data_IF_828929852299
#
_entry.id   IF_828929852299
#
_cell.length_a   1.000
_cell.length_b   1.000
_cell.length_c   1.000
_cell.angle_alpha   90.00
_cell.angle_beta   90.00
_cell.angle_gamma   90.00
#
_symmetry.space_group_name_H-M   'P 1'
#
loop_
_entity.id
_entity.type
_entity.pdbx_description
1 polymer ?
#
# COMPACT_ATOMS: atom_id res chain seq x y z
N UNK A 1 -18.73 7.65 25.17
CA UNK A 1 -18.56 8.80 26.59
C UNK A 1 -18.85 7.65 27.70
N UNK A 2 -18.19 7.48 28.78
CA UNK A 2 -18.79 7.48 30.16
C UNK A 2 -17.71 7.06 30.86
N UNK A 3 -16.88 8.04 31.74
CA UNK A 3 -15.66 7.69 32.44
C UNK A 3 -16.04 6.95 34.06
N UNK A 4 -16.10 6.42 34.65
CA UNK A 4 -16.04 5.91 35.91
C UNK A 4 -14.42 5.57 36.06
N UNK A 5 -14.30 6.50 37.22
CA UNK A 5 -12.81 6.30 38.10
C UNK A 5 -12.44 5.40 38.87
N UNK A 6 -11.59 4.54 39.52
CA UNK A 6 -11.16 4.76 40.88
C UNK A 6 -9.10 4.22 40.56
N UNK A 7 -8.61 4.47 42.02
CA UNK A 7 -7.17 5.02 41.72
C UNK A 7 -6.73 3.56 42.90
N UNK A 8 -5.88 2.60 42.58
CA UNK A 8 -5.35 2.05 43.45
C UNK A 8 -3.88 0.98 42.26
N UNK A 9 -3.13 1.37 43.16
CA UNK A 9 -1.63 1.55 42.40
C UNK A 9 -1.23 -0.28 43.24
N UNK A 10 -0.62 -1.05 43.01
CA UNK A 10 -0.02 -2.30 42.88
C UNK A 10 -1.14 -3.66 42.80
N UNK A 11 -0.80 -4.46 41.72
CA UNK A 11 -0.92 -5.50 40.88
C UNK A 11 -2.25 -5.67 40.26
N UNK A 12 -2.06 -5.50 38.96
CA UNK A 12 -2.57 -6.48 38.08
C UNK A 12 -2.23 -6.01 36.33
N UNK A 13 -2.25 -6.68 35.62
CA UNK A 13 -1.92 -6.24 33.93
C UNK A 13 -2.98 -5.88 33.81
N UNK A 14 -2.96 -4.73 33.40
CA UNK A 14 -4.31 -3.56 32.65
C UNK A 14 -4.06 -3.53 31.41
N UNK A 15 -4.30 -4.59 30.62
CA UNK A 15 -4.60 -4.36 28.97
C UNK A 15 -5.38 -3.34 29.28
N UNK A 16 -5.61 -2.44 28.66
CA UNK A 16 -6.48 -1.68 27.74
C UNK A 16 -6.23 -1.24 26.42
N UNK A 17 -6.34 -2.23 25.53
CA UNK A 17 -6.05 -2.04 24.15
C UNK A 17 -7.38 -1.22 23.81
N UNK A 18 -7.52 0.20 23.96
CA UNK A 18 -9.06 0.94 23.20
C UNK A 18 -7.63 1.33 22.22
N UNK A 19 -8.42 1.38 21.48
CA UNK A 19 -7.65 1.89 19.99
C UNK A 19 -7.94 0.77 18.83
N UNK A 20 -8.74 0.38 18.54
CA UNK A 20 -9.27 -0.50 17.50
C UNK A 20 -9.96 0.86 16.28
N UNK A 21 -10.61 1.78 16.74
CA UNK A 21 -11.08 2.35 15.57
C UNK A 21 -10.61 3.10 14.20
N UNK A 22 -9.23 3.44 14.05
CA UNK A 22 -8.37 3.87 12.91
C UNK A 22 -7.93 2.71 12.21
N UNK A 23 -7.56 1.68 12.87
CA UNK A 23 -6.57 0.61 12.15
C UNK A 23 -7.72 -0.69 11.45
N UNK A 24 -8.92 -0.56 12.73
CA UNK A 24 -9.69 -2.04 11.80
C UNK A 24 -10.48 -1.59 10.42
N UNK A 25 -10.46 0.17 10.20
CA UNK A 25 -10.87 0.49 8.70
C UNK A 25 -9.79 0.01 7.87
N UNK A 26 -8.70 0.27 7.95
CA UNK A 26 -7.95 -0.22 6.95
C UNK A 26 -7.85 -1.59 6.17
N UNK A 27 -8.32 -2.70 7.04
CA UNK A 27 -8.61 -3.76 6.49
C UNK A 27 -9.51 -3.94 6.06
N UNK A 28 -10.74 -3.11 5.62
CA UNK A 28 -11.98 -3.18 4.67
C UNK A 28 -11.56 -3.00 4.05
N UNK A 29 -10.57 -1.82 3.34
CA UNK A 29 -9.77 -1.74 1.94
C UNK A 29 -9.09 -2.60 1.76
N UNK A 30 -8.02 -3.52 2.44
CA UNK A 30 -7.65 -5.04 1.86
C UNK A 30 -8.26 -5.85 1.95
N UNK A 31 -9.52 -5.91 2.16
CA UNK A 31 -10.62 -6.69 1.82
C UNK A 31 -11.44 -6.65 0.30
N UNK A 32 -11.31 -5.38 0.60
CA UNK A 32 -12.13 -5.07 -0.94
C UNK A 32 -10.71 -5.23 -2.34
N UNK A 33 -9.66 -4.92 -1.99
CA UNK A 33 -8.78 -5.47 -2.76
C UNK A 33 -8.31 -6.94 -3.06
N UNK A 34 -8.93 -7.93 -1.76
CA UNK A 34 -8.76 -9.40 -2.27
C UNK A 34 -9.91 -9.98 -2.82
N UNK A 35 -11.33 -9.07 -3.29
CA UNK A 35 -12.03 -9.77 -4.24
C UNK A 35 -12.04 -9.50 -5.44
N UNK A 36 -11.97 -10.34 -6.50
CA UNK A 36 -11.65 -10.74 -7.41
C UNK A 36 -13.09 -9.92 -8.70
N UNK A 37 -12.21 -8.70 -9.48
CA UNK A 37 -13.05 -8.38 -10.14
C UNK A 37 -13.86 -6.81 -9.57
N UNK A 38 -13.46 -6.31 -8.47
CA UNK A 38 -13.34 -5.16 -7.55
C UNK A 38 -12.42 -4.26 -7.99
N UNK A 39 -12.17 -3.30 -9.10
CA UNK A 39 -10.95 -2.85 -8.94
C UNK A 39 -11.61 -1.07 -8.23
N UNK A 40 -10.23 0.06 -8.74
CA UNK A 40 -10.49 0.93 -8.18
C UNK A 40 -11.68 1.64 -8.43
N UNK A 41 -12.24 1.90 -10.11
CA UNK A 41 -13.41 2.35 -10.57
C UNK A 41 -14.83 1.98 -9.46
N UNK A 42 -14.68 0.53 -9.07
CA UNK A 42 -16.05 -0.31 -8.26
C UNK A 42 -16.13 0.58 -6.99
N UNK A 43 -14.67 0.20 -6.73
CA UNK A 43 -14.58 0.89 -5.06
C UNK A 43 -14.86 1.90 -5.12
N UNK A 44 -14.58 3.29 -6.09
CA UNK A 44 -14.76 4.41 -5.68
C UNK A 44 -16.68 4.42 -5.82
N UNK A 45 -17.16 3.56 -6.81
CA UNK A 45 -18.58 3.82 -6.52
C UNK A 45 -19.27 3.63 -5.45
N UNK A 46 -18.72 2.42 -4.61
CA UNK A 46 -18.96 1.93 -3.36
C UNK A 46 -18.88 2.68 -2.35
N UNK A 47 -17.65 3.83 -2.36
CA UNK A 47 -17.60 4.65 -1.30
C UNK A 47 -18.23 5.84 -1.77
N UNK A 48 -18.55 6.28 -2.75
CA UNK A 48 -19.29 7.82 -3.12
C UNK A 48 -20.82 7.21 -2.84
N UNK A 49 -21.37 5.73 -2.95
CA UNK A 49 -22.81 5.19 -2.01
C UNK A 49 -23.00 5.14 -0.71
N UNK A 50 -21.64 4.85 -0.28
CA UNK A 50 -21.76 4.40 1.19
C UNK A 50 -21.19 5.21 2.24
N UNK A 51 -20.29 6.09 1.74
CA UNK A 51 -19.87 6.73 2.36
C UNK A 51 -18.72 6.71 3.34
N UNK A 52 -18.12 5.10 3.88
CA UNK A 52 -17.88 4.53 4.52
C UNK A 52 -17.40 3.24 3.90
N UNK A 53 -16.10 3.20 4.00
CA UNK A 53 -15.70 1.38 4.08
C UNK A 53 -16.60 0.65 4.07
N UNK A 54 -16.05 0.85 5.81
CA UNK A 54 -16.73 -0.77 6.68
C UNK A 54 -18.39 -0.87 6.59
N UNK A 55 -19.18 0.38 6.46
CA UNK A 55 -20.25 0.24 5.90
C UNK A 55 -20.55 -0.58 4.31
N UNK A 56 -19.98 -0.36 3.65
CA UNK A 56 -19.91 -0.89 2.33
C UNK A 56 -19.28 -2.17 2.28
N UNK A 57 -18.09 -2.87 3.72
CA UNK A 57 -17.69 -3.99 3.90
C UNK A 57 -18.79 -5.01 4.59
N UNK A 58 -20.10 -4.34 5.05
CA UNK A 58 -20.59 -4.90 5.60
C UNK A 58 -22.32 -5.20 5.47
N UNK A 59 -22.30 -4.44 4.33
CA UNK A 59 -23.70 -3.88 3.60
C UNK A 59 -24.36 -5.64 3.05
N UNK A 60 -25.46 -5.49 2.56
CA UNK A 60 -26.10 -7.13 2.60
C UNK A 60 -26.10 -6.81 1.25
N UNK A 61 -26.53 -7.92 0.20
CA UNK A 61 -26.03 -8.62 -0.81
C UNK A 61 -27.05 -8.02 -1.53
N UNK A 62 -28.17 -7.74 -1.49
CA UNK A 62 -29.03 -6.70 -2.32
C UNK A 62 -28.69 -5.32 -2.23
N UNK A 63 -28.05 -4.68 -1.51
CA UNK A 63 -27.98 -3.04 -1.10
C UNK A 63 -26.59 -3.21 -1.81
N UNK A 64 -25.93 -4.09 -2.04
CA UNK A 64 -24.55 -4.08 -3.03
C UNK A 64 -24.85 -4.34 -4.78
N UNK A 65 -25.75 -4.86 -4.67
CA UNK A 65 -26.00 -5.37 -6.25
C UNK A 65 -27.08 -3.71 -6.54
N UNK A 66 -27.78 -2.98 -5.43
CA UNK A 66 -28.08 -1.42 -6.07
C UNK A 66 -26.42 -0.42 -6.54
N UNK A 67 -25.67 -0.94 -6.34
CA UNK A 67 -24.49 0.13 -6.30
C UNK A 67 -24.06 -0.34 -7.96
N UNK A 68 -24.15 -1.41 -8.70
CA UNK A 68 -23.78 -1.73 -10.06
C UNK A 68 -23.09 -2.46 -10.46
N UNK A 69 -22.86 -3.68 -8.79
CA UNK A 69 -22.28 -4.90 -8.56
C UNK A 69 -23.23 -6.08 -9.63
N UNK A 70 -22.37 -7.01 -10.14
CA UNK A 70 -23.39 -8.17 -10.88
C UNK A 70 -23.01 -9.28 -9.89
N UNK A 71 -23.72 -10.19 -9.67
CA UNK A 71 -23.91 -10.95 -9.10
C UNK A 71 -22.77 -11.69 -9.04
N UNK A 72 -22.12 -12.18 -9.67
CA UNK A 72 -20.60 -12.27 -9.76
C UNK A 72 -19.59 -12.31 -8.75
N UNK A 73 -19.46 -10.53 -8.50
CA UNK A 73 -18.54 -9.83 -7.77
C UNK A 73 -19.48 -9.85 -6.24
N UNK A 74 -20.80 -9.61 -6.00
CA UNK A 74 -21.27 -9.63 -5.00
C UNK A 74 -21.01 -11.14 -4.48
N UNK A 75 -21.21 -12.19 -5.01
CA UNK A 75 -20.43 -13.55 -4.53
C UNK A 75 -19.15 -13.54 -3.95
N UNK A 76 -18.48 -13.03 -5.22
CA UNK A 76 -16.69 -12.70 -4.53
C UNK A 76 -17.19 -11.92 -3.05
N UNK A 77 -17.18 -11.02 -2.67
CA UNK A 77 -17.30 -10.29 -1.74
C UNK A 77 -17.90 -10.97 -0.56
N UNK A 78 -18.73 -11.62 -0.31
CA UNK A 78 -19.46 -12.87 0.58
C UNK A 78 -18.27 -13.91 0.58
N UNK A 79 -17.96 -14.53 -0.34
CA UNK A 79 -16.97 -15.34 -0.34
C UNK A 79 -15.96 -14.72 0.47
N UNK A 80 -15.40 -13.75 0.60
CA UNK A 80 -14.14 -13.22 0.99
C UNK A 80 -14.58 -12.71 2.25
N UNK A 81 -15.46 -12.29 2.74
CA UNK A 81 -15.92 -11.98 4.08
C UNK A 81 -16.47 -13.26 5.10
N UNK A 82 -17.02 -14.37 4.50
CA UNK A 82 -17.08 -15.62 5.42
C UNK A 82 -15.41 -16.29 5.36
N UNK A 83 -14.61 -16.46 4.29
CA UNK A 83 -13.44 -16.94 4.80
C UNK A 83 -12.66 -16.02 5.57
N UNK A 84 -12.11 -16.90 5.85
CA UNK A 84 -10.78 -16.21 7.10
C UNK A 84 -9.64 -15.53 6.52
N UNK A 85 -9.58 -15.77 5.04
CA UNK A 85 -8.57 -14.96 3.93
C UNK A 85 -8.05 -13.97 4.69
N UNK A 86 -9.04 -12.55 4.86
CA UNK A 86 -8.93 -11.31 5.12
C UNK A 86 -8.35 -11.22 6.35
N UNK A 87 -8.79 -11.82 7.89
CA UNK A 87 -8.23 -11.95 8.80
C UNK A 87 -6.50 -12.63 8.59
N UNK A 88 -6.14 -13.23 7.84
CA UNK A 88 -4.64 -13.73 7.60
C UNK A 88 -3.97 -13.12 6.82
N UNK A 89 -4.41 -12.62 5.69
CA UNK A 89 -3.75 -11.25 5.10
C UNK A 89 -3.67 -10.22 6.07
N UNK A 90 -4.45 -9.77 6.90
CA UNK A 90 -4.04 -8.05 7.76
C UNK A 90 -2.83 -8.56 8.88
N UNK A 91 -3.11 -10.04 9.30
CA UNK A 91 -2.02 -10.27 10.47
C UNK A 91 -0.90 -10.44 9.44
N UNK A 92 -0.69 -11.27 8.62
CA UNK A 92 0.34 -11.35 7.74
C UNK A 92 1.24 -9.83 7.26
N UNK A 93 0.24 -8.64 6.97
CA UNK A 93 0.72 -7.28 7.04
C UNK A 93 1.37 -6.52 8.08
N UNK A 94 0.60 -7.06 9.50
CA UNK A 94 1.63 -6.51 10.40
C UNK A 94 2.35 -7.29 11.24
N UNK A 95 2.02 -8.31 10.95
CA UNK A 95 3.60 -9.48 11.58
C UNK A 95 4.56 -9.45 10.70
N UNK A 96 4.72 -8.33 9.42
CA UNK A 96 6.18 -7.65 8.26
C UNK A 96 6.20 -6.36 8.66
N UNK A 97 5.88 -5.71 9.18
CA UNK A 97 5.40 -3.95 9.43
C UNK A 97 5.31 -3.38 8.35
N UNK A 98 4.13 -4.04 7.66
CA UNK A 98 3.80 -3.25 5.89
C UNK A 98 2.98 -2.78 6.53
N UNK A 99 3.20 -1.33 6.23
CA UNK A 99 2.08 -0.08 6.19
C UNK A 99 1.16 0.49 4.92
N UNK A 100 -0.24 0.28 6.02
CA UNK A 100 -1.25 -0.05 4.50
C UNK A 100 -1.69 1.74 4.34
N UNK A 101 -1.60 2.05 3.41
CA UNK A 101 -1.83 3.85 2.80
C UNK A 101 -3.22 3.73 2.00
N UNK A 102 -4.21 4.12 2.15
CA UNK A 102 -5.38 4.30 0.83
C UNK A 102 -5.91 5.56 0.69
N UNK A 103 -6.77 5.89 -0.13
CA UNK A 103 -7.16 7.20 -0.57
C UNK A 103 -7.85 8.66 0.46
N UNK A 104 -8.21 7.97 1.32
CA UNK A 104 -8.23 8.57 2.75
C UNK A 104 -7.12 9.06 3.79
N UNK A 105 -5.86 8.73 3.59
CA UNK A 105 -4.67 8.77 4.23
C UNK A 105 -4.50 10.33 3.92
N UNK A 106 -3.79 11.07 4.59
CA UNK A 106 -2.73 12.12 4.62
C UNK A 106 -1.65 11.88 3.10
N UNK A 107 -1.11 10.68 3.93
CA UNK A 107 0.59 9.87 3.48
C UNK A 107 0.36 9.47 2.39
N UNK A 108 -1.02 9.49 0.99
CA UNK A 108 -1.40 8.99 0.01
C UNK A 108 -0.20 9.91 -1.03
N UNK A 109 0.45 9.50 -2.14
CA UNK A 109 0.86 10.20 -3.18
C UNK A 109 0.14 11.02 -3.68
N UNK A 110 0.43 12.50 -4.00
CA UNK A 110 -0.08 13.25 -4.34
C UNK A 110 -0.39 13.37 -5.79
N UNK A 111 0.47 13.15 -6.55
CA UNK A 111 0.54 13.44 -7.73
C UNK A 111 0.22 11.19 -8.39
N UNK A 112 -0.40 10.27 -7.75
CA UNK A 112 -0.44 8.82 -7.85
C UNK A 112 -2.41 8.96 -7.94
N UNK A 113 -2.76 10.30 -6.73
CA UNK A 113 -4.03 9.98 -6.69
C UNK A 113 -4.74 11.25 -7.82
N UNK A 114 -4.13 11.49 -8.77
CA UNK A 114 -4.20 12.74 -9.80
C UNK A 114 -4.64 11.65 -11.09
N UNK A 115 -3.83 10.38 -11.10
CA UNK A 115 -4.35 8.75 -12.40
C UNK A 115 -5.79 8.68 -12.40
N UNK A 116 -6.25 8.57 -13.51
CA UNK A 116 -7.09 7.81 -13.95
C UNK A 116 -7.76 6.79 -13.31
N UNK A 117 -7.11 5.99 -13.18
CA UNK A 117 -7.67 4.70 -11.88
C UNK A 117 -6.63 4.52 -10.79
N UNK A 118 -6.79 5.25 -9.49
CA UNK A 118 -5.57 5.34 -8.50
C UNK A 118 -5.58 4.27 -8.25
N UNK A 119 -4.71 3.12 -7.72
CA UNK A 119 -4.78 2.05 -6.72
C UNK A 119 -5.34 2.50 -5.22
N UNK A 120 -6.41 1.74 -4.84
CA UNK A 120 -7.09 2.14 -3.75
C UNK A 120 -6.39 1.77 -2.71
N UNK A 121 -5.35 0.89 -2.19
CA UNK A 121 -4.58 0.82 -1.23
C UNK A 121 -3.05 0.47 -1.97
N UNK A 122 -2.37 0.92 -0.69
CA UNK A 122 -0.59 0.74 -1.35
C UNK A 122 -0.53 -0.10 0.01
N UNK A 123 0.58 -0.79 -0.41
CA UNK A 123 1.79 -1.46 0.38
C UNK A 123 2.69 -1.10 0.61
N UNK A 124 3.05 -0.17 2.18
CA UNK A 124 4.44 -0.01 1.96
C UNK A 124 5.44 -0.49 2.77
N UNK A 125 6.66 -0.43 2.48
CA UNK A 125 7.46 -0.96 3.55
C UNK A 125 8.66 0.23 3.72
N UNK A 126 8.95 0.54 5.00
CA UNK A 126 9.70 2.48 4.87
C UNK A 126 8.40 3.29 5.25
N UNK A 127 8.96 4.54 4.98
CA UNK A 127 8.20 5.58 5.20
C UNK A 127 8.21 6.66 3.82
N UNK A 128 7.34 7.18 3.73
CA UNK A 128 7.27 8.24 2.72
C UNK A 128 7.50 9.40 3.46
N UNK A 129 8.05 10.24 2.64
CA UNK A 129 8.31 12.03 3.40
C UNK A 129 7.73 13.10 2.12
N UNK A 130 7.69 13.94 2.48
CA UNK A 130 7.38 15.55 2.24
C UNK A 130 8.63 15.18 0.90
N UNK A 131 9.96 15.09 0.93
CA UNK A 131 10.90 15.37 0.15
C UNK A 131 10.50 14.50 -1.32
N UNK A 132 9.44 13.14 -1.02
CA UNK A 132 9.20 12.36 -2.17
C UNK A 132 8.35 12.87 -3.07
N UNK A 133 7.60 13.72 -2.78
CA UNK A 133 6.71 14.35 -3.57
C UNK A 133 8.05 15.02 -4.84
N UNK A 134 9.26 15.72 -4.89
CA UNK A 134 10.11 15.94 -5.37
C UNK A 134 11.14 14.78 -5.86
N UNK A 135 10.34 13.75 -6.90
CA UNK A 135 10.69 12.37 -6.84
C UNK A 135 10.64 12.33 -8.94
N UNK A 136 11.76 11.34 -9.79
CA UNK A 136 12.27 11.19 -10.89
C UNK A 136 12.17 9.65 -10.60
N UNK A 137 11.07 9.62 -11.70
CA UNK A 137 11.34 7.90 -12.58
C UNK A 137 12.31 7.68 -13.31
N UNK A 138 13.67 6.58 -13.19
CA UNK A 138 14.61 6.06 -13.86
C UNK A 138 14.11 4.90 -14.18
N UNK A 139 13.39 4.60 -15.66
CA UNK A 139 13.30 3.07 -15.94
C UNK A 139 14.19 3.15 -17.19
N UNK A 140 13.79 2.07 -17.17
CA UNK A 140 14.66 1.27 -19.11
C UNK A 140 14.54 -0.38 -18.74
N UNK A 141 15.75 -0.62 -19.88
CA UNK A 141 15.86 -1.83 -20.11
C UNK A 141 16.16 -3.03 -19.08
N UNK A 142 15.66 -4.30 -19.06
CA UNK A 142 15.94 -5.58 -18.32
C UNK A 142 17.36 -5.76 -18.73
N UNK A 143 17.78 -5.64 -20.11
CA UNK A 143 19.06 -6.19 -20.74
C UNK A 143 20.19 -4.94 -20.93
N UNK A 144 20.68 -4.35 -19.97
CA UNK A 144 21.42 -3.35 -19.86
C UNK A 144 22.58 -3.63 -20.24
N UNK A 145 23.38 -2.48 -21.66
CA UNK A 145 24.31 -2.39 -22.01
C UNK A 145 25.72 -2.05 -21.12
N UNK A 146 26.82 -1.95 -21.69
CA UNK A 146 27.74 -1.16 -20.67
C UNK A 146 27.24 0.67 -20.19
N UNK A 147 27.47 0.71 -21.30
CA UNK A 147 27.02 2.44 -21.65
C UNK A 147 25.56 2.62 -21.28
N UNK A 148 24.63 1.95 -21.21
CA UNK A 148 23.20 2.25 -20.37
C UNK A 148 23.59 2.13 -19.18
N UNK A 149 24.16 1.34 -19.11
CA UNK A 149 24.54 1.31 -16.78
C UNK A 149 25.33 2.33 -16.63
N UNK A 150 26.45 2.97 -17.11
CA UNK A 150 26.83 4.14 -17.14
C UNK A 150 26.44 5.58 -17.20
N UNK A 151 25.16 5.56 -18.06
CA UNK A 151 24.34 6.59 -18.12
C UNK A 151 23.40 6.39 -17.04
N UNK A 152 22.86 5.00 -16.87
CA UNK A 152 21.77 4.90 -15.83
C UNK A 152 22.60 5.60 -13.85
N UNK A 153 24.02 5.17 -13.96
CA UNK A 153 24.86 5.63 -12.77
C UNK A 153 24.82 7.10 -12.78
N UNK A 154 25.43 7.69 -13.92
CA UNK A 154 25.60 8.95 -13.42
C UNK A 154 24.15 9.88 -13.47
N UNK A 155 23.45 9.88 -13.69
CA UNK A 155 22.09 10.30 -13.92
C UNK A 155 21.50 10.08 -12.32
N UNK A 156 21.26 8.83 -12.12
CA UNK A 156 20.66 8.67 -10.45
C UNK A 156 21.73 9.18 -9.63
N UNK A 157 23.04 9.14 -9.95
CA UNK A 157 23.91 9.84 -8.81
C UNK A 157 24.17 11.37 -9.31
N UNK A 158 23.64 12.17 -10.02
CA UNK A 158 23.37 13.27 -10.08
C UNK A 158 22.34 13.66 -9.66
N UNK A 159 21.10 12.63 -9.52
CA UNK A 159 19.84 13.48 -8.99
C UNK A 159 19.90 12.63 -7.54
N UNK A 160 20.85 12.16 -6.55
CA UNK A 160 20.75 11.89 -5.58
C UNK A 160 22.20 12.88 -5.10
N UNK A 161 22.93 13.31 -5.58
CA UNK A 161 23.44 14.63 -5.34
C UNK A 161 22.60 15.73 -4.79
N UNK A 162 21.48 16.00 -5.76
CA UNK A 162 20.31 17.18 -5.93
C UNK A 162 19.94 17.06 -4.82
N UNK A 163 19.50 16.03 -4.17
CA UNK A 163 18.60 15.54 -3.26
C UNK A 163 17.12 15.27 -4.06
N UNK A 164 17.25 14.71 -4.86
CA UNK A 164 15.88 14.20 -5.51
C UNK A 164 16.25 12.91 -5.31
N UNK A 165 14.35 12.51 -5.41
CA UNK A 165 14.15 11.01 -4.88
C UNK A 165 14.21 10.07 -5.71
N UNK A 166 15.27 8.73 -6.14
CA UNK A 166 15.08 8.06 -7.25
C UNK A 166 13.84 6.64 -7.30
N UNK A 167 13.10 6.73 -7.86
CA UNK A 167 11.56 6.46 -7.96
C UNK A 167 12.24 5.38 -9.26
N UNK A 168 11.74 3.91 -9.18
CA UNK A 168 12.45 2.51 -9.86
C UNK A 168 11.78 0.86 -9.70
N UNK A 169 12.04 0.46 -10.51
CA UNK A 169 10.49 -1.05 -10.57
C UNK A 169 11.20 -2.17 -9.69
N UNK A 170 12.42 -1.95 -9.40
CA UNK A 170 13.21 -2.97 -9.02
C UNK A 170 13.39 -4.62 -9.74
N UNK A 171 13.60 -3.99 -11.32
CA UNK A 171 13.79 -4.95 -12.32
C UNK A 171 15.69 -4.94 -12.04
N UNK A 172 15.85 -6.11 -12.59
CA UNK A 172 17.11 -6.33 -12.80
C UNK A 172 17.16 -5.64 -14.63
N UNK A 173 18.67 -4.71 -14.49
CA UNK A 173 18.89 -3.70 -15.71
C UNK A 173 19.18 -2.67 -14.76
N UNK A 174 18.47 -1.75 -15.74
CA UNK A 174 17.68 -0.44 -15.52
C UNK A 174 18.11 0.25 -14.01
N UNK A 175 16.68 -0.67 -13.94
CA UNK A 175 16.44 -0.27 -12.78
C UNK A 175 17.27 -0.84 -11.33
N UNK A 176 17.75 -1.53 -11.20
CA UNK A 176 19.09 -1.58 -10.23
C UNK A 176 20.06 -1.31 -10.00
N UNK A 177 21.04 -0.40 -11.35
CA UNK A 177 21.78 0.53 -11.59
C UNK A 177 21.20 1.50 -10.85
N UNK A 178 20.14 2.49 -11.27
CA UNK A 178 19.49 3.30 -10.60
C UNK A 178 19.47 3.47 -9.20
N UNK A 179 18.65 2.69 -8.73
CA UNK A 179 18.89 2.13 -7.27
C UNK A 179 20.16 2.17 -6.78
N UNK A 180 21.45 1.26 -7.00
CA UNK A 180 22.30 1.02 -7.01
C UNK A 180 23.09 2.48 -6.79
N UNK A 181 23.12 3.10 -7.47
CA UNK A 181 23.84 4.74 -7.90
C UNK A 181 23.42 5.42 -7.08
N UNK A 182 22.15 5.19 -6.66
CA UNK A 182 21.46 6.15 -5.70
C UNK A 182 22.12 6.30 -4.37
N UNK A 183 21.71 4.80 -3.65
CA UNK A 183 22.75 3.99 -2.42
C UNK A 183 23.81 4.90 -2.35
N UNK A 184 25.08 4.61 -3.59
CA UNK A 184 26.19 4.96 -3.61
C UNK A 184 26.60 6.39 -3.39
N UNK A 185 25.98 7.34 -3.29
CA UNK A 185 26.02 8.76 -3.42
C UNK A 185 24.79 9.26 -2.25
N UNK A 186 24.59 7.98 -1.26
CA UNK A 186 23.78 8.20 -0.27
C UNK A 186 22.32 9.33 -0.24
N UNK A 187 21.48 9.11 -1.05
CA UNK A 187 20.78 9.41 -1.84
C UNK A 187 19.62 8.85 -1.24
N UNK A 188 17.81 9.04 -1.38
CA UNK A 188 16.95 8.52 -1.53
C UNK A 188 16.66 7.46 -2.46
N UNK A 189 16.01 6.57 -2.35
CA UNK A 189 15.53 5.90 -3.53
C UNK A 189 14.06 4.94 -3.17
N UNK A 190 12.96 4.92 -3.83
CA UNK A 190 12.07 4.26 -3.83
C UNK A 190 11.61 3.79 -5.22
N UNK A 191 11.28 2.03 -4.40
CA UNK A 191 11.13 0.89 -5.12
C UNK A 191 9.37 0.45 -5.33
N UNK A 192 9.32 0.38 -6.40
CA UNK A 192 7.56 0.56 -6.77
C UNK A 192 7.63 -1.11 -7.74
N UNK A 193 7.24 -2.13 -6.78
CA UNK A 193 7.02 -3.56 -7.83
C UNK A 193 5.64 -3.83 -7.95
N UNK A 194 5.26 -3.68 -9.16
CA UNK A 194 4.48 -4.55 -9.60
C UNK A 194 4.38 -5.84 -9.05
N UNK A 195 3.20 -5.69 -8.42
CA UNK A 195 2.29 -6.90 -7.44
C UNK A 195 1.08 -7.47 -8.09
N UNK A 196 0.65 -8.34 -8.38
CA UNK A 196 -0.57 -9.10 -8.74
C UNK A 196 -1.15 -9.05 -7.51
N UNK A 197 -2.48 -8.45 -7.48
CA UNK A 197 -3.47 -7.94 -6.19
C UNK A 197 -3.79 -8.91 -5.33
N UNK A 198 -3.09 -10.20 -5.61
CA UNK A 198 -3.16 -11.89 -4.82
C UNK A 198 -2.22 -12.21 -3.74
N UNK A 199 -1.15 -11.55 -3.69
CA UNK A 199 0.39 -12.53 -3.02
C UNK A 199 0.71 -11.33 -2.56
N UNK A 200 0.19 -10.43 -1.46
CA UNK A 200 1.24 -9.96 -0.34
C UNK A 200 2.22 -11.00 0.02
N UNK A 201 1.27 -12.17 0.38
CA UNK A 201 2.71 -13.25 0.85
C UNK A 201 3.51 -13.78 0.21
N UNK A 202 3.72 -13.61 -1.10
CA UNK A 202 4.98 -14.00 -1.94
C UNK A 202 6.05 -12.66 -1.82
N UNK A 203 5.78 -11.48 -1.05
CA UNK A 203 7.11 -10.45 -0.93
C UNK A 203 8.05 -11.63 0.10
N UNK A 204 8.72 -11.98 -0.50
CA UNK A 204 10.90 -12.67 -0.56
C UNK A 204 11.32 -11.22 -0.46
N UNK A 205 11.91 -11.44 0.60
CA UNK A 205 13.38 -10.89 0.88
C UNK A 205 14.04 -10.26 -0.47
N UNK A 206 14.08 -9.21 -1.60
CA UNK A 206 14.78 -9.12 -2.29
C UNK A 206 15.91 -7.59 -1.48
N UNK A 207 17.20 -8.45 -1.16
CA UNK A 207 17.83 -7.80 -0.42
C UNK A 207 18.40 -6.52 -0.62
N UNK A 208 18.12 -5.35 -1.14
CA UNK A 208 18.86 -3.92 -1.40
C UNK A 208 18.13 -3.17 0.07
N UNK A 209 19.51 -3.36 0.56
CA UNK A 209 19.22 -2.64 2.35
C UNK A 209 18.87 -2.04 2.46
N UNK A 210 17.65 -1.54 3.33
CA UNK A 210 17.44 -0.07 4.32
C UNK A 210 18.31 0.08 5.07
N UNK A 211 19.15 1.66 4.94
CA UNK A 211 19.62 1.46 5.67
C UNK A 211 19.03 2.68 6.29
#
# INVERSE_FOLDING_TARGET
YDIICCPCNECGILFITVGTDVEDSKKYWVGFNLVKGIGSARLKALLDFFGDIERAWNAPADVLRSTGLGAKQVNAVLEVRTSDKLNRTWEFILKRGITVINWEDGDYPRYLKEIPLPPPVLYMRGNLLEEDDWSVAVVGTRRITQYGRQAANEIAGMLARNRVTVVSGLARGVDSAAHQATLDNDGRTLAVKPHDHFRIEQYKHHSLQSR
#
